data_IF_066421447290
#
_entry.id   IF_066421447290
#
_cell.length_a   1.000
_cell.length_b   1.000
_cell.length_c   1.000
_cell.angle_alpha   90.00
_cell.angle_beta   90.00
_cell.angle_gamma   90.00
#
_symmetry.space_group_name_H-M   'P 1'
#
loop_
_entity.id
_entity.type
_entity.pdbx_description
1 polymer ?
#
# COMPACT_ATOMS: atom_id res chain seq x y z
N UNK A 1 30.40 39.90 41.53
CA UNK A 1 30.86 38.89 40.84
C UNK A 1 29.74 37.71 40.42
N UNK A 2 28.93 37.25 40.28
CA UNK A 2 27.60 36.07 40.33
C UNK A 2 28.17 35.32 39.57
N UNK A 3 28.71 34.35 39.32
CA UNK A 3 29.20 33.05 38.53
C UNK A 3 27.76 32.66 38.09
N UNK A 4 27.52 32.83 36.70
CA UNK A 4 26.50 31.92 35.96
C UNK A 4 27.23 30.58 35.46
N UNK A 5 27.21 29.55 36.09
CA UNK A 5 28.13 28.16 35.43
C UNK A 5 26.71 27.55 36.03
N UNK A 6 25.82 27.28 35.54
CA UNK A 6 25.00 25.90 35.25
C UNK A 6 24.07 25.89 33.97
N UNK A 7 24.72 25.99 32.51
CA UNK A 7 23.82 25.70 31.84
C UNK A 7 24.25 24.12 31.73
N UNK A 8 22.91 23.60 32.28
CA UNK A 8 23.02 22.14 32.39
C UNK A 8 22.32 21.70 30.50
N UNK A 9 23.74 21.72 30.00
CA UNK A 9 23.01 20.84 28.68
C UNK A 9 22.13 19.61 28.63
N UNK A 10 21.14 19.95 27.85
CA UNK A 10 19.99 18.77 27.75
C UNK A 10 20.71 17.63 27.13
N UNK A 11 20.89 16.18 27.81
CA UNK A 11 21.14 15.16 26.84
C UNK A 11 20.06 15.39 25.36
N UNK A 12 21.29 15.51 24.78
CA UNK A 12 20.50 15.14 23.38
C UNK A 12 20.20 13.74 22.77
N UNK A 13 18.77 13.77 22.66
CA UNK A 13 18.18 12.38 22.26
C UNK A 13 18.72 11.96 21.44
N UNK A 14 19.01 10.56 21.26
CA UNK A 14 19.48 9.47 20.42
C UNK A 14 18.45 8.52 19.82
N UNK A 15 18.70 8.80 18.61
CA UNK A 15 17.34 7.48 17.51
C UNK A 15 18.61 7.19 17.17
N UNK A 16 18.28 5.74 16.81
CA UNK A 16 19.03 4.96 15.88
C UNK A 16 17.94 4.43 14.97
N UNK A 17 18.53 4.27 13.32
CA UNK A 17 17.72 3.96 12.38
C UNK A 17 18.13 2.74 11.67
N UNK A 18 18.21 1.95 11.19
CA UNK A 18 18.17 0.45 10.78
C UNK A 18 18.38 1.18 8.81
N UNK A 19 19.93 0.80 8.64
CA UNK A 19 20.04 0.61 7.20
C UNK A 19 20.63 -1.23 7.05
N UNK A 20 20.33 -1.42 5.62
CA UNK A 20 20.32 -2.80 5.37
C UNK A 20 21.73 -2.97 4.11
N UNK A 21 22.38 -3.07 4.55
CA UNK A 21 23.69 -3.48 3.51
C UNK A 21 23.92 -3.91 2.19
N UNK A 22 23.00 -5.06 2.10
CA UNK A 22 23.01 -5.99 0.87
C UNK A 22 21.46 -5.72 0.12
N UNK A 23 20.86 -4.82 0.79
CA UNK A 23 19.79 -4.85 0.29
C UNK A 23 19.77 -2.86 -0.35
N UNK A 24 18.65 -3.06 -1.52
CA UNK A 24 18.49 -1.99 -2.62
C UNK A 24 18.37 -0.66 -1.21
N UNK A 25 19.18 0.73 -1.37
CA UNK A 25 19.06 1.35 -0.34
C UNK A 25 17.70 2.48 -1.00
N UNK A 26 16.73 2.64 0.62
CA UNK A 26 15.78 3.52 -0.10
C UNK A 26 16.00 4.87 -0.36
N UNK A 27 14.75 5.69 -1.36
CA UNK A 27 14.52 6.99 -1.62
C UNK A 27 14.26 8.41 -1.20
N UNK A 28 14.50 8.02 0.29
CA UNK A 28 14.13 8.88 1.64
C UNK A 28 13.57 10.68 0.86
N UNK A 29 12.84 11.08 1.34
CA UNK A 29 12.52 12.24 0.91
C UNK A 29 14.17 13.81 1.54
N UNK A 30 14.15 14.12 0.91
CA UNK A 30 15.42 14.85 1.23
C UNK A 30 14.93 16.53 1.95
N UNK A 31 15.85 16.61 2.74
CA UNK A 31 15.79 17.84 3.97
C UNK A 31 15.13 17.55 5.26
N UNK A 32 14.69 16.01 5.51
CA UNK A 32 14.06 15.17 6.80
C UNK A 32 15.00 14.48 7.41
N UNK A 33 14.67 13.73 8.56
CA UNK A 33 15.62 12.75 8.78
C UNK A 33 14.60 11.88 8.93
N UNK A 34 15.10 10.23 8.78
CA UNK A 34 14.17 9.04 8.87
C UNK A 34 14.13 7.98 9.10
N UNK A 35 13.80 7.38 10.87
CA UNK A 35 13.64 6.60 11.32
C UNK A 35 13.36 5.65 10.78
N UNK A 36 13.56 4.50 10.23
CA UNK A 36 13.07 2.97 9.35
C UNK A 36 12.24 2.60 11.26
N UNK A 37 10.53 2.36 11.13
CA UNK A 37 10.05 2.00 12.19
C UNK A 37 9.06 0.14 11.56
N UNK A 38 9.18 0.29 10.41
CA UNK A 38 8.47 -1.62 10.09
C UNK A 38 9.00 -1.83 8.34
N UNK A 39 9.33 -2.45 8.22
CA UNK A 39 9.55 -3.08 6.99
C UNK A 39 9.58 -4.34 7.08
N UNK A 40 9.45 -5.22 5.54
CA UNK A 40 9.74 -5.95 5.14
C UNK A 40 10.49 -6.63 3.22
N UNK A 41 11.54 -6.85 3.70
CA UNK A 41 12.38 -7.44 2.88
C UNK A 41 12.49 -8.55 1.80
N UNK A 42 11.02 -9.05 1.96
CA UNK A 42 10.83 -10.38 1.40
C UNK A 42 12.13 -11.40 1.21
N UNK A 43 13.04 -11.71 2.00
CA UNK A 43 14.14 -12.48 2.02
C UNK A 43 13.85 -13.61 3.05
N UNK A 44 12.66 -14.02 3.10
CA UNK A 44 12.36 -15.25 3.70
C UNK A 44 11.78 -16.71 2.91
N UNK A 45 12.24 -17.60 3.25
CA UNK A 45 11.63 -19.07 2.18
C UNK A 45 10.04 -18.50 2.26
N UNK A 46 9.60 -18.62 3.44
CA UNK A 46 7.69 -18.06 3.10
C UNK A 46 7.36 -16.74 3.59
N UNK A 47 5.88 -16.25 3.67
CA UNK A 47 5.61 -15.08 3.72
C UNK A 47 5.73 -15.08 5.64
N UNK A 48 5.95 -13.81 5.83
CA UNK A 48 5.63 -13.75 7.07
C UNK A 48 4.20 -13.20 7.53
N UNK A 49 3.24 -14.23 8.02
CA UNK A 49 2.33 -14.03 8.38
C UNK A 49 1.88 -13.51 9.87
N UNK A 50 3.40 -13.13 10.33
CA UNK A 50 3.29 -12.30 11.58
C UNK A 50 3.16 -10.36 11.14
N UNK A 51 3.36 -10.08 9.37
CA UNK A 51 3.48 -9.22 9.06
C UNK A 51 2.38 -8.79 8.08
N UNK A 52 1.90 -10.35 7.37
CA UNK A 52 1.03 -9.54 6.22
C UNK A 52 -0.14 -11.04 6.33
N UNK A 53 -1.09 -10.69 5.95
CA UNK A 53 -2.32 -11.39 5.51
C UNK A 53 -2.73 -11.30 4.60
N UNK A 54 -3.42 -12.11 4.02
CA UNK A 54 -4.48 -12.09 2.96
C UNK A 54 -5.52 -11.55 2.99
N UNK A 55 -6.05 -10.81 1.91
CA UNK A 55 -7.13 -10.34 1.45
C UNK A 55 -8.21 -11.22 0.43
N UNK A 56 -9.13 -11.96 1.30
CA UNK A 56 -10.03 -13.01 0.76
C UNK A 56 -11.24 -12.48 0.19
N UNK A 57 -11.45 -11.33 0.56
CA UNK A 57 -13.16 -11.10 0.12
C UNK A 57 -12.65 -9.59 0.00
N UNK A 58 -14.13 -9.11 -0.94
CA UNK A 58 -14.36 -7.57 -1.21
C UNK A 58 -15.37 -7.67 -0.60
N UNK A 59 -15.58 -6.60 -0.01
CA UNK A 59 -16.84 -5.42 0.89
C UNK A 59 -17.58 -7.07 2.02
N UNK A 60 -16.92 -7.92 2.12
CA UNK A 60 -17.33 -8.91 3.33
C UNK A 60 -17.85 -9.68 2.18
N UNK A 61 -17.58 -10.20 1.12
CA UNK A 61 -18.51 -11.32 0.09
C UNK A 61 -16.85 -11.91 -0.86
N UNK A 62 -16.88 -13.05 -0.68
CA UNK A 62 -16.01 -13.60 -1.58
C UNK A 62 -15.91 -13.28 -3.15
N UNK A 63 -14.79 -12.99 -2.84
CA UNK A 63 -14.29 -12.20 -4.61
C UNK A 63 -13.95 -13.36 -5.35
N UNK A 64 -14.29 -13.59 -6.76
CA UNK A 64 -13.50 -14.34 -7.25
C UNK A 64 -12.14 -13.69 -8.11
N UNK A 65 -11.90 -12.38 -8.03
CA UNK A 65 -10.84 -11.99 -8.54
C UNK A 65 -9.09 -12.36 -6.99
N UNK A 66 -9.78 -12.67 -6.09
CA UNK A 66 -8.80 -12.60 -5.21
C UNK A 66 -8.32 -13.92 -4.67
N UNK A 67 -7.37 -14.73 -5.09
CA UNK A 67 -6.53 -16.18 -4.30
C UNK A 67 -6.65 -16.04 -2.67
N UNK A 68 -6.85 -17.19 -2.51
CA UNK A 68 -7.20 -17.41 -0.97
C UNK A 68 -6.04 -17.97 -0.62
N UNK A 69 -5.69 -18.09 0.76
CA UNK A 69 -4.60 -18.82 1.01
C UNK A 69 -2.94 -18.64 0.82
N UNK A 70 -2.70 -17.24 0.91
CA UNK A 70 -1.52 -16.90 0.28
C UNK A 70 -1.42 -17.71 -1.38
N UNK A 71 -2.44 -18.57 -2.06
CA UNK A 71 -2.04 -19.06 -3.21
C UNK A 71 -1.42 -18.21 -3.98
N UNK A 72 -0.88 -18.29 -4.77
CA UNK A 72 -0.33 -17.23 -6.06
C UNK A 72 0.74 -16.32 -5.21
N UNK A 73 1.57 -16.63 -3.99
CA UNK A 73 2.65 -16.05 -3.11
C UNK A 73 3.71 -16.90 -3.54
N UNK A 74 4.80 -16.22 -4.00
CA UNK A 74 5.89 -16.70 -4.04
C UNK A 74 7.25 -16.20 -3.50
N UNK A 75 7.62 -16.71 -2.70
CA UNK A 75 9.04 -16.53 -2.09
C UNK A 75 10.22 -17.01 -2.48
N UNK A 76 10.83 -15.78 -3.66
CA UNK A 76 12.33 -15.95 -4.19
C UNK A 76 13.66 -15.95 -3.22
N UNK A 77 13.21 -15.87 -1.37
CA UNK A 77 14.27 -15.86 -1.20
C UNK A 77 15.30 -14.42 -0.82
N UNK A 78 14.61 -13.13 -2.12
CA UNK A 78 15.28 -11.93 -2.34
C UNK A 78 14.10 -11.01 -2.03
N UNK A 79 12.77 -11.41 -2.89
CA UNK A 79 11.67 -10.75 -3.33
C UNK A 79 10.18 -11.57 -3.35
N UNK A 80 8.91 -10.98 -3.05
CA UNK A 80 8.09 -11.44 -3.15
C UNK A 80 7.41 -11.48 -4.58
N UNK A 81 6.23 -12.67 -5.18
CA UNK A 81 6.05 -12.68 -6.42
C UNK A 81 4.90 -12.69 -6.07
N UNK A 82 3.67 -11.64 -6.72
CA UNK A 82 2.21 -12.02 -6.31
C UNK A 82 2.11 -12.40 -7.96
N UNK A 83 1.43 -13.64 -8.36
CA UNK A 83 1.22 -14.13 -9.65
C UNK A 83 -0.14 -13.92 -9.87
N UNK A 84 -0.46 -14.03 -11.47
CA UNK A 84 -1.48 -13.99 -11.97
C UNK A 84 -1.68 -15.46 -12.01
N UNK A 85 -3.15 -16.11 -11.17
CA UNK A 85 -3.49 -17.18 -11.70
C UNK A 85 -4.80 -17.47 -12.56
N UNK A 86 -4.20 -18.65 -13.59
CA UNK A 86 -5.33 -18.67 -14.06
C UNK A 86 -6.37 -20.45 -13.62
N UNK A 87 -7.55 -20.31 -13.37
CA UNK A 87 -8.13 -21.54 -13.32
C UNK A 87 -9.40 -21.56 -14.19
N UNK A 88 -9.04 -22.05 -15.06
CA UNK A 88 -10.44 -22.62 -16.28
C UNK A 88 -10.41 -21.18 -17.21
N UNK A 89 -11.58 -20.86 -16.72
CA UNK A 89 -12.19 -19.63 -17.73
C UNK A 89 -11.70 -18.69 -16.53
N UNK A 90 -11.34 -18.98 -15.31
CA UNK A 90 -11.78 -17.53 -14.29
C UNK A 90 -9.98 -17.34 -14.06
N UNK A 91 -9.67 -15.77 -13.27
CA UNK A 91 -8.26 -15.72 -12.99
C UNK A 91 -9.12 -14.92 -11.74
N UNK A 92 -7.77 -15.36 -10.94
CA UNK A 92 -7.18 -14.54 -9.46
C UNK A 92 -6.08 -14.13 -9.08
N UNK A 93 -5.89 -13.19 -8.13
CA UNK A 93 -4.49 -12.81 -7.81
C UNK A 93 -3.92 -12.68 -6.45
N UNK A 94 -2.94 -13.06 -5.46
CA UNK A 94 -3.44 -12.82 -4.25
C UNK A 94 -3.10 -11.12 -3.69
N UNK A 95 -3.56 -11.10 -2.51
CA UNK A 95 -3.88 -9.67 -2.13
C UNK A 95 -3.44 -9.17 -0.74
N UNK A 96 -2.02 -8.83 -0.78
CA UNK A 96 -1.77 -8.81 1.01
C UNK A 96 -2.04 -7.64 1.56
N UNK A 97 -2.06 -7.70 3.13
CA UNK A 97 -2.43 -6.42 3.80
C UNK A 97 -2.10 -6.54 4.91
N UNK A 98 -1.68 -5.39 6.10
CA UNK A 98 -1.36 -5.18 7.25
C UNK A 98 -2.45 -5.31 8.23
N UNK A 99 -3.58 -4.94 7.91
CA UNK A 99 -5.20 -4.89 8.47
C UNK A 99 -5.61 -4.76 7.79
N UNK A 100 -7.29 -4.64 7.81
CA UNK A 100 -8.66 -4.93 7.43
C UNK A 100 -9.70 -3.88 7.37
N UNK A 101 -10.07 -3.67 7.03
CA UNK A 101 -11.58 -3.11 7.00
C UNK A 101 -12.50 -3.53 8.03
N UNK A 102 -13.05 -1.90 9.11
CA UNK A 102 -14.01 -2.56 9.70
C UNK A 102 -15.26 -2.83 9.69
N UNK A 103 -15.55 -3.64 10.23
CA UNK A 103 -17.08 -4.49 9.95
C UNK A 103 -18.11 -3.51 10.93
N UNK A 104 -17.63 -3.21 11.71
CA UNK A 104 -18.63 -2.38 13.06
C UNK A 104 -18.87 -1.10 12.79
N UNK A 105 -19.28 -0.81 11.45
CA UNK A 105 -19.88 0.79 11.08
C UNK A 105 -21.69 0.35 10.98
N UNK A 106 -22.14 1.02 12.07
CA UNK A 106 -23.61 0.97 11.52
C UNK A 106 -23.73 0.68 10.77
N UNK A 107 -24.52 0.13 9.87
CA UNK A 107 -25.55 0.09 8.54
C UNK A 107 -26.00 1.86 8.78
N UNK A 108 -25.28 2.66 8.00
CA UNK A 108 -25.91 3.78 8.19
C UNK A 108 -27.12 3.25 7.17
N UNK A 109 -28.24 4.01 7.14
CA UNK A 109 -29.85 3.97 6.56
C UNK A 109 -29.65 4.15 5.36
N UNK A 110 -28.28 5.08 4.94
CA UNK A 110 -27.88 5.32 3.49
C UNK A 110 -27.12 4.47 2.83
N UNK A 111 -27.03 3.45 3.22
CA UNK A 111 -26.29 1.99 1.91
C UNK A 111 -25.15 2.14 2.29
N UNK A 112 -24.59 2.08 3.59
CA UNK A 112 -22.97 1.85 3.57
C UNK A 112 -22.76 0.03 3.48
N UNK A 113 -21.48 0.13 3.23
CA UNK A 113 -21.47 -1.48 2.62
C UNK A 113 -21.26 -2.30 4.06
N UNK A 114 -22.26 -3.65 3.86
CA UNK A 114 -21.76 -4.53 5.28
C UNK A 114 -19.82 -4.66 4.77
N UNK A 115 -19.49 -4.00 5.68
CA UNK A 115 -17.95 -4.96 6.14
C UNK A 115 -18.22 -6.52 6.66
N UNK A 116 -17.29 -7.15 6.43
CA UNK A 116 -16.78 -8.24 7.10
C UNK A 116 -16.60 -7.93 8.80
N UNK A 117 -15.72 -9.28 9.10
CA UNK A 117 -15.65 -8.43 10.46
C UNK A 117 -13.88 -8.53 10.72
N UNK A 118 -13.65 -7.10 11.30
CA UNK A 118 -12.12 -6.82 11.57
C UNK A 118 -11.47 -7.64 12.18
N UNK A 119 -10.30 -8.15 11.08
CA UNK A 119 -9.07 -8.75 12.17
C UNK A 119 -8.21 -7.97 12.78
N UNK A 120 -7.64 -8.45 13.87
CA UNK A 120 -6.77 -7.89 15.05
C UNK A 120 -5.45 -7.21 13.42
N UNK A 121 -4.77 -6.17 13.59
CA UNK A 121 -4.19 -5.92 12.82
C UNK A 121 -2.68 -6.12 12.88
N UNK A 122 -2.18 -6.63 11.97
CA UNK A 122 -0.65 -6.93 12.23
C UNK A 122 0.23 -5.53 12.44
N UNK A 123 0.24 -4.91 11.57
CA UNK A 123 0.44 -2.88 11.48
C UNK A 123 -0.16 -2.22 11.00
N UNK A 124 -0.65 -1.28 11.73
CA UNK A 124 -0.91 0.56 11.36
C UNK A 124 -0.25 1.29 11.99
N UNK A 125 -0.29 2.34 10.96
CA UNK A 125 0.71 3.45 11.62
C UNK A 125 0.23 4.95 10.76
N UNK A 126 0.66 6.16 11.66
CA UNK A 126 -0.08 7.13 11.03
C UNK A 126 1.30 7.75 10.81
N UNK A 127 1.13 8.77 9.58
CA UNK A 127 2.23 9.91 9.15
C UNK A 127 3.21 8.78 8.89
N UNK A 128 4.26 9.81 8.35
CA UNK A 128 5.89 8.83 7.99
C UNK A 128 6.21 9.03 6.56
N UNK A 129 7.17 8.13 5.83
CA UNK A 129 6.94 7.82 4.77
C UNK A 129 7.33 6.50 3.88
N UNK A 130 5.97 6.18 3.26
CA UNK A 130 5.81 5.06 2.96
C UNK A 130 6.56 4.73 1.63
N UNK A 131 7.22 3.68 1.46
CA UNK A 131 7.89 3.30 0.27
C UNK A 131 7.92 1.80 0.15
N UNK A 132 7.70 1.83 -1.48
CA UNK A 132 7.85 0.33 -2.15
C UNK A 132 8.90 0.13 -3.09
N UNK A 133 9.88 -1.04 -3.43
CA UNK A 133 10.27 -1.23 -4.66
C UNK A 133 9.93 -2.06 -5.43
N UNK A 134 9.37 -2.24 -6.42
CA UNK A 134 8.52 -2.94 -7.45
C UNK A 134 9.43 -3.29 -8.99
N UNK A 135 8.78 -4.40 -9.08
CA UNK A 135 8.62 -4.52 -11.23
C UNK A 135 7.14 -4.67 -11.39
N UNK A 136 6.99 -3.96 -12.15
CA UNK A 136 4.89 -4.48 -12.94
C UNK A 136 4.62 -5.92 -13.69
N UNK A 137 3.98 -5.88 -13.60
CA UNK A 137 3.24 -6.88 -14.56
C UNK A 137 3.84 -6.45 -15.97
N UNK A 138 3.98 -7.77 -16.48
CA UNK A 138 4.36 -7.77 -18.38
C UNK A 138 3.01 -7.66 -19.23
N UNK A 139 1.76 -8.26 -18.31
CA UNK A 139 0.41 -8.48 -19.44
C UNK A 139 -0.55 -7.65 -18.84
N UNK A 140 -1.28 -7.41 -19.53
CA UNK A 140 -2.79 -5.76 -19.48
C UNK A 140 -3.80 -6.70 -18.36
N UNK A 141 -4.67 -6.52 -18.60
CA UNK A 141 -6.14 -6.86 -17.88
C UNK A 141 -6.08 -7.07 -16.17
N UNK A 142 -5.10 -7.10 -15.59
CA UNK A 142 -4.98 -7.38 -14.31
C UNK A 142 -4.28 -5.84 -13.93
N UNK A 143 -3.88 -5.39 -12.21
CA UNK A 143 -4.48 -4.56 -11.70
C UNK A 143 -2.93 -4.57 -10.61
N UNK A 144 -1.99 -3.68 -10.59
CA UNK A 144 -1.31 -4.12 -9.21
C UNK A 144 -1.25 -2.55 -8.59
N UNK A 145 -0.98 -2.32 -7.04
CA UNK A 145 -1.22 -1.58 -6.48
C UNK A 145 -0.02 -1.33 -5.10
N UNK A 146 0.43 -0.18 -4.53
CA UNK A 146 0.88 -0.05 -3.43
C UNK A 146 -0.02 1.07 -2.74
N UNK A 147 -0.86 0.57 -1.15
CA UNK A 147 -1.73 1.73 -0.94
C UNK A 147 -2.15 1.57 0.49
N UNK A 148 -2.47 2.50 1.12
CA UNK A 148 -3.19 2.61 2.18
C UNK A 148 -4.40 2.86 2.25
N UNK A 149 -4.97 2.07 3.53
CA UNK A 149 -6.49 2.52 3.94
C UNK A 149 -6.83 2.16 5.51
N UNK A 150 -7.34 3.20 5.55
CA UNK A 150 -7.84 3.51 7.16
C UNK A 150 -9.03 2.21 7.23
N UNK A 151 -8.79 2.34 8.27
CA UNK A 151 -9.80 0.73 8.62
C UNK A 151 -11.23 1.45 8.59
N UNK A 152 -11.98 2.03 8.98
CA UNK A 152 -13.03 3.08 8.75
C UNK A 152 -13.37 3.89 7.27
N UNK A 153 -12.60 3.75 6.57
CA UNK A 153 -12.81 4.58 5.11
C UNK A 153 -14.15 4.32 4.59
N UNK A 154 -14.80 5.26 4.45
CA UNK A 154 -16.26 4.90 3.41
C UNK A 154 -17.15 4.99 4.81
N UNK A 155 -16.91 5.29 5.74
CA UNK A 155 -17.73 5.16 6.98
C UNK A 155 -18.44 6.49 7.52
N UNK A 156 -17.57 7.40 6.89
CA UNK A 156 -18.64 8.84 7.06
C UNK A 156 -17.79 9.77 5.91
N UNK A 157 -18.24 10.77 5.60
CA UNK A 157 -17.99 11.53 4.69
C UNK A 157 -17.20 12.75 4.66
N UNK A 158 -16.51 12.79 6.33
CA UNK A 158 -15.40 13.09 6.72
C UNK A 158 -14.11 12.70 7.01
N UNK A 159 -13.12 13.08 5.79
CA UNK A 159 -11.97 11.77 6.32
C UNK A 159 -10.92 12.18 7.58
N UNK A 160 -11.53 13.39 8.52
CA UNK A 160 -10.74 13.63 9.54
C UNK A 160 -11.04 12.86 10.28
N UNK A 161 -12.12 12.12 10.18
CA UNK A 161 -12.83 10.93 11.01
C UNK A 161 -12.46 9.57 10.96
N UNK A 162 -12.55 9.21 9.26
CA UNK A 162 -12.88 7.79 9.23
C UNK A 162 -11.72 7.86 8.32
N UNK A 163 -10.80 8.73 8.27
CA UNK A 163 -9.23 8.68 7.05
C UNK A 163 -9.69 8.44 5.36
N UNK A 164 -8.53 8.02 5.02
CA UNK A 164 -8.61 8.21 3.19
C UNK A 164 -8.22 6.62 2.71
N UNK A 165 -8.44 6.29 1.81
CA UNK A 165 -7.34 5.77 0.90
C UNK A 165 -6.74 6.20 0.03
N UNK A 166 -5.32 6.25 0.39
CA UNK A 166 -3.78 6.70 -0.29
C UNK A 166 -3.45 5.86 -1.16
N UNK A 167 -3.68 5.91 -2.20
CA UNK A 167 -3.39 4.52 -3.50
C UNK A 167 -1.75 5.68 -3.68
N UNK A 168 -0.75 4.65 -3.17
CA UNK A 168 0.74 5.55 -3.66
C UNK A 168 1.38 5.01 -4.72
N UNK A 169 0.71 3.58 -5.59
CA UNK A 169 0.88 3.96 -6.89
C UNK A 169 0.21 2.65 -7.18
N UNK A 170 -0.87 3.03 -8.41
CA UNK A 170 -1.84 1.91 -9.20
C UNK A 170 -1.16 1.83 -10.47
N UNK A 171 -1.29 0.69 -10.75
CA UNK A 171 -0.94 0.05 -12.47
C UNK A 171 -2.24 -0.42 -13.02
N UNK A 172 -2.84 0.74 -13.99
CA UNK A 172 -4.19 0.32 -14.73
C UNK A 172 -3.59 0.32 -16.00
N UNK A 173 -2.10 -0.79 -16.32
CA UNK A 173 -1.76 -0.74 -17.88
C UNK A 173 -2.71 -0.93 -19.35
N UNK A 174 -3.89 -1.49 -18.78
CA UNK A 174 -5.06 -1.81 -19.64
C UNK A 174 -5.77 -0.31 -19.80
N UNK A 175 -5.81 0.66 -19.02
CA UNK A 175 -6.62 1.85 -19.25
C UNK A 175 -5.30 3.42 -19.36
N UNK A 176 -4.35 3.28 -18.70
CA UNK A 176 -3.80 3.99 -18.79
C UNK A 176 -2.26 4.29 -20.24
N UNK A 177 -2.22 3.31 -20.87
CA UNK A 177 -1.25 2.82 -21.72
C UNK A 177 -0.31 2.79 -21.08
N UNK A 178 0.21 2.32 -19.87
CA UNK A 178 1.26 2.38 -18.86
C UNK A 178 1.85 3.24 -18.50
N UNK A 179 0.65 4.36 -18.07
CA UNK A 179 0.72 5.28 -16.75
C UNK A 179 0.58 4.61 -15.53
N UNK A 180 1.53 5.31 -14.61
CA UNK A 180 0.78 5.17 -12.92
C UNK A 180 0.21 5.86 -12.31
N UNK A 181 -0.47 5.91 -11.57
CA UNK A 181 -1.47 6.95 -10.83
C UNK A 181 -1.37 6.56 -9.64
N UNK A 182 -1.58 8.09 -8.66
CA UNK A 182 -1.33 8.04 -7.32
C UNK A 182 -2.69 9.27 -6.97
N UNK A 183 -2.49 9.09 -5.40
CA UNK A 183 -4.16 9.97 -5.04
C UNK A 183 -4.91 9.64 -4.08
N UNK A 184 -5.61 10.38 -3.69
CA UNK A 184 -6.43 9.81 -2.21
C UNK A 184 -7.81 10.06 -2.69
N UNK A 185 -8.68 9.08 -2.16
CA UNK A 185 -10.08 8.35 -1.98
C UNK A 185 -10.61 8.83 -0.64
N UNK A 186 -11.99 9.38 -0.71
CA UNK A 186 -12.40 9.25 0.79
C UNK A 186 -14.11 9.80 0.48
N UNK A 187 -15.15 9.86 1.56
CA UNK A 187 -16.38 10.27 1.69
C UNK A 187 -17.18 9.19 1.35
N UNK A 188 -16.36 8.02 1.21
CA UNK A 188 -17.07 6.70 1.03
C UNK A 188 -17.05 6.00 -0.20
N UNK A 189 -17.42 4.93 -0.33
CA UNK A 189 -17.23 4.33 -2.09
C UNK A 189 -18.71 4.46 -2.37
N UNK A 190 -18.92 4.84 -3.55
CA UNK A 190 -19.92 5.20 -4.71
C UNK A 190 -20.49 6.57 -4.72
N UNK A 191 -22.25 7.18 -4.65
CA UNK A 191 -22.25 8.14 -5.10
C UNK A 191 -21.72 9.50 -3.90
N UNK A 192 -21.22 9.52 -2.90
CA UNK A 192 -20.21 9.85 -2.11
C UNK A 192 -18.58 10.33 -2.44
N UNK A 193 -18.13 9.25 -3.08
CA UNK A 193 -16.80 8.98 -2.95
C UNK A 193 -16.09 10.25 -3.57
N UNK A 194 -15.18 10.76 -3.24
CA UNK A 194 -14.29 11.91 -3.72
C UNK A 194 -12.77 11.64 -3.87
N UNK A 195 -12.37 11.55 -4.97
CA UNK A 195 -11.03 11.71 -5.04
C UNK A 195 -10.26 12.71 -5.17
N UNK A 196 -9.01 12.63 -5.11
CA UNK A 196 -8.12 13.71 -5.27
C UNK A 196 -6.70 13.49 -5.15
N UNK A 197 -5.65 13.85 -6.45
CA UNK A 197 -4.66 13.68 -6.48
C UNK A 197 -4.27 13.49 -7.98
N UNK A 198 -5.25 12.31 -8.50
CA UNK A 198 -5.16 11.52 -9.69
C UNK A 198 -3.64 11.83 -10.46
N UNK A 199 -2.64 11.98 -9.42
CA UNK A 199 -1.40 12.32 -10.53
C UNK A 199 -0.87 11.14 -11.14
N UNK A 200 -0.82 11.39 -12.73
CA UNK A 200 -0.64 10.17 -13.06
C UNK A 200 0.78 10.78 -14.26
N UNK A 201 1.45 9.21 -14.33
CA UNK A 201 3.31 9.96 -14.78
C UNK A 201 2.77 8.74 -15.59
N UNK A 202 4.30 8.56 -16.56
CA UNK A 202 4.48 7.57 -17.32
C UNK A 202 5.51 6.21 -16.20
N UNK A 203 5.35 5.52 -16.85
CA UNK A 203 6.06 4.43 -16.27
C UNK A 203 7.57 4.11 -16.74
N UNK A 204 8.74 4.71 -15.52
CA UNK A 204 10.00 4.68 -15.70
C UNK A 204 10.28 3.72 -14.93
N UNK A 205 10.67 2.21 -15.59
CA UNK A 205 11.97 1.50 -14.95
C UNK A 205 13.13 1.77 -14.63
N UNK A 206 14.39 1.41 -14.21
CA UNK A 206 15.41 1.45 -14.30
C UNK A 206 16.14 -0.20 -15.27
N UNK A 207 16.98 -0.08 -15.77
CA UNK A 207 17.78 -1.01 -16.33
C UNK A 207 16.80 -2.72 -16.77
N UNK A 208 16.77 -2.71 -15.17
CA UNK A 208 16.76 -4.07 -14.34
C UNK A 208 14.69 -4.12 -14.34
N UNK A 209 14.49 -3.30 -14.08
CA UNK A 209 12.97 -3.04 -14.50
C UNK A 209 12.09 -2.71 -13.20
N UNK A 210 13.21 -2.08 -12.25
CA UNK A 210 12.84 -1.61 -10.78
C UNK A 210 12.14 -0.01 -10.73
N UNK A 211 11.60 0.06 -10.27
CA UNK A 211 10.65 1.13 -10.05
C UNK A 211 10.79 1.63 -8.09
N UNK A 212 10.64 2.79 -7.82
CA UNK A 212 10.22 3.20 -6.29
C UNK A 212 9.11 3.94 -6.24
N UNK A 213 7.96 3.90 -5.68
CA UNK A 213 7.01 4.82 -5.26
C UNK A 213 6.84 4.65 -4.14
N UNK A 214 6.87 6.27 -3.35
CA UNK A 214 6.17 6.52 -2.12
C UNK A 214 5.68 7.77 -2.16
N UNK A 215 4.96 7.93 -0.39
CA UNK A 215 4.20 8.71 -0.08
C UNK A 215 4.60 9.56 1.27
N UNK A 216 4.75 10.88 1.65
CA UNK A 216 5.28 11.18 2.53
C UNK A 216 4.16 12.11 2.96
N UNK A 217 3.47 10.96 4.55
CA UNK A 217 2.24 11.86 5.13
C UNK A 217 2.16 11.94 6.19
N UNK A 218 1.98 13.73 6.29
CA UNK A 218 2.15 14.29 7.11
C UNK A 218 1.16 15.29 8.33
N UNK A 219 1.04 15.39 8.78
CA UNK A 219 -0.30 16.32 9.53
C UNK A 219 -0.88 17.97 8.39
N UNK A 220 0.25 18.12 7.62
CA UNK A 220 0.32 18.56 6.45
C UNK A 220 -0.23 18.95 4.84
N UNK A 221 -0.07 17.25 4.95
CA UNK A 221 -0.66 16.78 3.83
C UNK A 221 0.26 15.61 3.30
N UNK A 222 0.02 15.06 2.05
CA UNK A 222 0.71 14.20 1.36
C UNK A 222 1.44 14.45 0.21
N UNK A 223 2.43 13.95 -0.15
CA UNK A 223 3.51 14.22 -1.49
C UNK A 223 3.56 13.08 -1.67
N UNK A 224 3.88 12.97 -3.13
CA UNK A 224 4.11 11.59 -3.63
C UNK A 224 5.22 11.69 -4.71
N UNK A 225 5.86 10.19 -4.42
CA UNK A 225 7.20 10.39 -5.35
C UNK A 225 7.48 8.95 -5.97
N UNK A 226 7.86 9.18 -7.07
CA UNK A 226 8.45 7.69 -8.39
C UNK A 226 9.72 8.23 -8.52
N UNK A 227 10.37 6.71 -7.95
CA UNK A 227 12.07 6.87 -8.63
C UNK A 227 12.74 8.34 -7.70
N UNK A 228 12.38 8.80 -6.91
CA UNK A 228 12.83 9.67 -5.93
C UNK A 228 12.56 11.13 -6.13
N UNK A 229 11.91 11.33 -7.14
CA UNK A 229 11.40 12.31 -7.72
C UNK A 229 9.70 12.93 -7.65
N UNK A 230 9.59 13.96 -6.92
CA UNK A 230 8.26 14.53 -6.46
C UNK A 230 7.01 14.33 -7.62
N UNK A 231 6.02 13.95 -7.47
CA UNK A 231 5.17 13.78 -8.79
C UNK A 231 4.10 14.50 -8.52
N UNK A 232 3.47 14.98 -7.06
CA UNK A 232 2.77 15.20 -6.58
C UNK A 232 2.64 15.71 -5.40
N UNK A 233 1.28 16.17 -4.94
CA UNK A 233 1.41 16.89 -3.37
C UNK A 233 -0.15 17.34 -3.46
N UNK A 234 -1.17 16.79 -2.37
CA UNK A 234 -2.37 17.03 -1.88
C UNK A 234 -2.30 17.76 -0.10
N UNK A 235 -3.19 19.04 -0.20
CA UNK A 235 -3.10 19.04 1.53
C UNK A 235 -4.19 19.23 2.29
N UNK A 236 -4.68 18.78 1.14
CA UNK A 236 -6.43 18.67 2.31
C UNK A 236 -7.33 17.54 1.24
N UNK A 237 -8.05 16.55 1.39
CA UNK A 237 -8.41 16.73 3.39
C UNK A 237 -7.22 15.58 3.56
N UNK A 238 -6.48 15.93 4.93
CA UNK A 238 -6.02 14.68 5.65
C UNK A 238 -6.09 14.05 6.23
N UNK A 239 -5.97 12.63 6.12
CA UNK A 239 -5.89 11.40 7.02
C UNK A 239 -5.35 11.83 8.83
N UNK A 240 -5.89 11.88 9.58
CA UNK A 240 -5.17 11.46 10.97
C UNK A 240 -5.58 10.57 11.59
N UNK A 241 -5.96 9.48 10.80
CA UNK A 241 -6.22 7.63 11.41
C UNK A 241 -5.37 7.02 10.73
N UNK A 242 -4.88 6.21 11.69
CA UNK A 242 -3.94 4.93 11.20
C UNK A 242 -4.66 4.27 10.24
N UNK A 243 -3.68 3.73 9.63
CA UNK A 243 -4.03 3.23 7.97
C UNK A 243 -3.20 2.01 7.91
N UNK A 244 -3.43 0.93 7.61
CA UNK A 244 -2.43 -0.18 7.00
C UNK A 244 -2.43 -0.56 5.74
N UNK A 245 -1.12 -1.32 5.44
CA UNK A 245 -0.34 -1.33 4.40
C UNK A 245 -1.09 -2.19 3.52
N UNK A 246 -1.41 -1.86 2.18
CA UNK A 246 -1.55 -3.18 1.18
C UNK A 246 -0.29 -3.02 -0.13
N UNK A 247 -0.66 -4.44 -0.25
CA UNK A 247 0.55 -5.05 -1.73
C UNK A 247 -0.62 -5.74 -2.44
N UNK A 248 -1.34 -5.14 -3.27
CA UNK A 248 -2.18 -6.15 -3.92
C UNK A 248 -2.06 -6.06 -6.06
N UNK A 249 -3.02 -7.36 -5.81
CA UNK A 249 -2.84 -7.37 -7.21
C UNK A 249 -4.57 -7.90 -7.13
N UNK A 250 -4.70 -7.45 -9.14
CA UNK A 250 -6.47 -7.94 -8.90
C UNK A 250 -6.85 -8.51 -10.54
N UNK A 251 -6.93 -9.28 -11.34
CA UNK A 251 -7.53 -9.82 -11.93
C UNK A 251 -9.03 -8.85 -12.36
N UNK A 252 -8.96 -8.46 -13.63
CA UNK A 252 -9.85 -7.32 -13.78
C UNK A 252 -10.83 -7.62 -14.43
N UNK A 253 -12.27 -6.89 -14.40
CA UNK A 253 -13.05 -7.66 -15.14
C UNK A 253 -14.71 -8.15 -14.53
N UNK A 254 -13.80 -8.42 -12.94
CA UNK A 254 -15.12 -8.95 -11.86
C UNK A 254 -15.62 -7.80 -11.21
N UNK A 255 -15.21 -6.70 -10.65
CA UNK A 255 -15.77 -5.46 -10.21
C UNK A 255 -17.30 -5.46 -11.55
N UNK A 256 -18.27 -5.41 -11.01
CA UNK A 256 -19.38 -5.42 -11.57
C UNK A 256 -20.61 -4.67 -10.48
N UNK A 257 -20.54 -3.38 -10.63
CA UNK A 257 -20.87 -2.64 -10.13
C UNK A 257 -22.60 -2.13 -10.22
N UNK A 258 -23.48 -2.43 -9.61
CA UNK A 258 -24.79 -1.98 -10.48
C UNK A 258 -25.13 -0.97 -10.50
N UNK A 259 -25.99 -0.30 -10.53
CA UNK A 259 -26.80 1.61 -11.20
C UNK A 259 -26.76 2.24 -10.11
N UNK A 260 -26.49 1.19 -8.63
CA UNK A 260 -26.83 2.11 -7.07
C UNK A 260 -25.58 2.05 -6.84
N UNK A 261 -24.32 1.78 -7.12
CA UNK A 261 -23.24 1.51 -6.44
C UNK A 261 -22.94 0.68 -6.18
N UNK A 262 -23.99 -0.73 -6.24
CA UNK A 262 -23.87 -1.70 -5.61
C UNK A 262 -24.24 -2.34 -4.38
N UNK A 263 -24.92 -0.79 -3.95
CA UNK A 263 -25.57 -1.08 -2.87
C UNK A 263 -27.10 -1.50 -2.23
N UNK A 264 -27.64 -2.01 -3.11
CA UNK A 264 -28.94 -2.38 -3.36
C UNK A 264 -28.44 -3.96 -2.68
N UNK A 265 -29.28 -4.29 -1.22
CA UNK A 265 -29.22 -5.00 -0.40
C UNK A 265 -29.13 -6.65 -1.08
N UNK A 266 -28.22 -6.98 -0.84
CA UNK A 266 -28.27 -8.64 -1.33
C UNK A 266 -26.97 -8.96 -2.12
N UNK A 267 -27.06 -10.09 -2.55
CA UNK A 267 -25.45 -10.85 -2.95
C UNK A 267 -24.94 -9.64 -4.75
N UNK A 268 -23.80 -9.57 -4.27
CA UNK A 268 -22.93 -8.69 -5.60
C UNK A 268 -23.22 -9.65 -6.66
N UNK A 269 -23.42 -9.68 -8.08
CA UNK A 269 -23.18 -10.43 -9.06
C UNK A 269 -21.65 -9.74 -9.75
N UNK A 270 -20.68 -10.94 -9.60
CA UNK A 270 -19.53 -10.90 -10.29
C UNK A 270 -19.57 -10.70 -11.33
N UNK A 271 -19.19 -9.90 -12.66
CA UNK A 271 -18.64 -9.88 -13.47
C UNK A 271 -17.62 -11.30 -13.95
N UNK A 272 -17.34 -10.89 -15.46
CA UNK A 272 -16.70 -11.49 -16.17
C UNK A 272 -15.36 -11.17 -16.02
N UNK A 273 -14.37 -12.02 -16.31
CA UNK A 273 -12.70 -11.64 -16.54
C UNK A 273 -12.90 -10.89 -17.60
N UNK A 274 -11.76 -10.12 -17.85
CA UNK A 274 -11.14 -9.32 -18.34
C UNK A 274 -10.92 -9.67 -19.74
N UNK A 275 -11.09 -10.01 -20.81
CA UNK A 275 -10.80 -10.34 -22.28
C UNK A 275 -9.05 -10.72 -22.56
N UNK A 276 -8.38 -9.44 -21.94
CA UNK A 276 -6.68 -9.19 -22.08
C UNK A 276 -6.15 -10.19 -21.08
N UNK A 277 -7.01 -11.28 -20.20
CA UNK A 277 -6.41 -11.61 -19.47
C UNK A 277 -5.79 -13.33 -19.91
N UNK A 278 -6.82 -13.18 -21.07
CA UNK A 278 -6.58 -14.23 -22.04
C UNK A 278 -5.40 -14.53 -22.51
N UNK A 279 -4.94 -13.34 -23.23
CA UNK A 279 -3.76 -13.09 -23.57
C UNK A 279 -2.70 -13.00 -22.78
N UNK A 280 -2.58 -13.17 -21.33
CA UNK A 280 -1.17 -13.48 -20.91
C UNK A 280 -0.24 -14.65 -20.86
N UNK A 281 0.88 -14.67 -21.21
CA UNK A 281 1.34 -15.63 -20.84
C UNK A 281 2.20 -15.94 -19.54
N UNK A 282 1.37 -16.53 -18.84
CA UNK A 282 2.20 -16.97 -17.49
C UNK A 282 3.54 -17.81 -17.58
N UNK A 283 4.37 -17.61 -16.26
CA UNK A 283 3.83 -16.96 -15.45
C UNK A 283 3.94 -15.25 -15.41
N UNK A 284 2.97 -14.48 -15.34
CA UNK A 284 3.56 -13.22 -15.23
C UNK A 284 2.58 -12.98 -13.63
N UNK A 285 3.72 -12.07 -12.84
CA UNK A 285 3.54 -11.47 -11.63
C UNK A 285 3.94 -9.99 -11.60
N UNK A 286 3.46 -9.71 -10.12
CA UNK A 286 3.92 -8.38 -10.06
C UNK A 286 5.25 -8.36 -8.72
N UNK A 287 6.08 -8.32 -8.92
CA UNK A 287 7.33 -8.67 -7.92
C UNK A 287 8.00 -7.43 -7.52
N UNK A 288 7.99 -8.16 -6.08
CA UNK A 288 8.30 -6.69 -4.68
C UNK A 288 9.68 -6.96 -4.27
N UNK A 289 10.71 -6.21 -3.96
CA UNK A 289 11.59 -5.96 -3.46
C UNK A 289 11.65 -6.16 -1.57
N UNK A 290 11.37 -5.03 -1.71
CA UNK A 290 10.61 -4.86 -0.36
C UNK A 290 9.48 -3.43 0.28
N UNK A 291 9.21 -3.36 1.06
CA UNK A 291 7.97 -2.51 1.89
C UNK A 291 8.55 -1.91 3.23
N UNK A 292 8.48 -0.16 3.24
CA UNK A 292 9.76 0.24 4.44
C UNK A 292 8.67 1.52 5.06
N UNK A 293 8.57 1.42 6.47
CA UNK A 293 7.97 2.35 6.44
C UNK A 293 8.76 3.50 7.50
N UNK A 294 8.67 4.33 7.21
CA UNK A 294 9.51 5.58 8.26
C UNK A 294 9.15 6.54 9.01
N UNK A 295 9.72 6.48 9.88
CA UNK A 295 8.82 8.26 11.05
C UNK A 295 9.60 9.32 10.58
N UNK A 296 9.37 10.79 10.41
CA UNK A 296 10.06 11.48 10.64
C UNK A 296 10.54 12.24 11.88
N UNK A 297 12.19 12.31 12.23
CA UNK A 297 12.41 12.38 12.97
C UNK A 297 13.12 14.15 13.41
N UNK A 298 12.39 14.80 14.75
CA UNK A 298 12.41 15.89 14.60
C UNK A 298 14.28 16.57 14.26
N UNK A 299 14.48 17.99 13.88
CA UNK A 299 15.87 18.25 13.43
C UNK A 299 16.84 18.55 14.55
N UNK A 300 16.43 18.54 15.39
CA UNK A 300 17.53 18.72 16.36
C UNK A 300 17.71 17.11 17.27
N UNK A 301 17.05 16.10 16.69
CA UNK A 301 17.40 14.90 17.38
C UNK A 301 18.56 14.25 16.68
N UNK A 302 19.91 13.96 17.59
CA UNK A 302 20.81 12.93 16.85
C UNK A 302 20.53 11.60 16.06
N UNK A 303 20.39 11.02 14.99
CA UNK A 303 20.15 9.50 13.95
C UNK A 303 21.55 9.35 13.71
N UNK A 304 21.40 8.37 15.09
CA UNK A 304 22.45 7.06 14.45
C UNK A 304 22.03 6.20 13.38
N UNK A 305 22.82 5.75 12.60
CA UNK A 305 22.86 4.46 11.63
C UNK A 305 23.25 3.19 12.00
N UNK A 306 22.24 2.01 12.32
CA UNK A 306 22.40 0.85 13.02
C UNK A 306 22.74 -0.15 11.53
N UNK A 307 23.34 -0.81 11.49
CA UNK A 307 23.93 -1.65 9.93
C UNK A 307 23.18 -2.75 10.40
N UNK A 308 22.35 -3.23 9.45
CA UNK A 308 22.20 -5.01 9.54
C UNK A 308 22.34 -5.66 8.31
N UNK A 309 23.43 -6.96 8.40
CA UNK A 309 23.52 -7.63 6.85
C UNK A 309 22.37 -8.88 7.05
N UNK A 310 21.91 -9.06 6.56
CA UNK A 310 21.12 -10.42 6.52
C UNK A 310 22.06 -11.84 6.15
N UNK A 311 21.73 -12.78 6.66
CA UNK A 311 22.55 -13.58 6.42
C UNK A 311 22.76 -14.17 5.32
N UNK A 312 23.69 -14.40 4.85
CA UNK A 312 24.29 -15.16 3.45
C UNK A 312 23.38 -16.26 3.04
N UNK A 313 22.05 -15.73 2.50
CA UNK A 313 20.96 -17.12 2.06
C UNK A 313 21.85 -18.11 1.61
N UNK A 314 21.62 -19.34 1.34
CA UNK A 314 22.20 -20.45 1.16
C UNK A 314 22.16 -20.75 -0.27
N UNK A 315 23.43 -21.18 -1.21
CA UNK A 315 23.18 -21.05 -2.26
C UNK A 315 22.71 -22.24 -3.06
#
# INVERSE_FOLDING_TARGET
MVEIDNVKTRPVVQIKTTIFDDEAPSYLPAGKKWKLVWHDEFNGKEIDKTKWMCRESFWGQDFPAFAHNFEGVEMTGKTVRLHLLRKGNDFCSPHLQTGSLTYDIPKDTKGFWPFGKMRKPLFMHKYGYYEIRCKQPKYAGWHSAFWLQAPGVGSNPDASVCGVETDIMENYRQHNHGKIIAGNGWGGYGKDSKWFGHFSWDYEADKDGWCYYGVDWSPKGYTFYANGKKIGEQNSPVSNVEQFVLVSTEARGYRKIGNDGGLSAGRRTWGKPDPKLFEAVLPDFFEVDFVRVYDEVPQDVKLTKERIKFPKKFK
#
